data_IF_888613099002
#
_entry.id   IF_888613099002
#
_cell.length_a   1.000
_cell.length_b   1.000
_cell.length_c   1.000
_cell.angle_alpha   90.00
_cell.angle_beta   90.00
_cell.angle_gamma   90.00
#
_symmetry.space_group_name_H-M   'P 1'
#
loop_
_entity.id
_entity.type
_entity.pdbx_description
1 polymer ?
#
# COMPACT_ATOMS: atom_id res chain seq x y z
N UNK A 1 -8.08 19.20 1.60
CA UNK A 1 -7.97 17.25 1.62
C UNK A 1 -9.24 16.89 1.22
N UNK A 2 -10.54 17.62 1.68
CA UNK A 2 -12.24 16.95 0.94
C UNK A 2 -12.31 16.71 -0.41
N UNK A 3 -11.88 17.93 -1.31
CA UNK A 3 -12.05 17.76 -3.28
C UNK A 3 -10.87 16.56 -3.70
N UNK A 4 -9.82 16.52 -2.69
CA UNK A 4 -8.42 15.42 -2.81
C UNK A 4 -9.56 13.97 -2.99
N UNK A 5 -9.90 13.89 -1.74
CA UNK A 5 -10.49 12.58 -1.15
C UNK A 5 -11.61 12.44 -2.08
N UNK A 6 -12.51 13.04 -2.92
CA UNK A 6 -13.65 12.92 -3.62
C UNK A 6 -13.30 12.51 -5.01
N UNK A 7 -12.16 13.23 -5.36
CA UNK A 7 -11.34 12.56 -6.55
C UNK A 7 -11.07 11.08 -6.30
N UNK A 8 -10.63 11.01 -5.65
CA UNK A 8 -9.88 9.64 -5.07
C UNK A 8 -11.32 8.47 -5.15
N UNK A 9 -12.42 8.97 -4.27
CA UNK A 9 -13.39 7.84 -4.30
C UNK A 9 -14.87 8.89 -3.83
N UNK A 10 -15.57 8.58 -4.97
CA UNK A 10 -16.66 8.86 -5.52
C UNK A 10 -17.81 8.30 -4.33
N UNK A 11 -18.09 8.52 -3.03
CA UNK A 11 -19.38 8.02 -2.31
C UNK A 11 -20.55 9.00 -2.71
N UNK A 12 -21.66 9.27 -1.94
CA UNK A 12 -23.14 9.67 -1.88
C UNK A 12 -22.36 11.72 -1.37
N UNK A 13 -21.18 12.10 -2.18
CA UNK A 13 -21.04 13.45 -1.89
C UNK A 13 -21.67 14.29 -2.91
N UNK A 14 -21.74 15.58 -2.59
CA UNK A 14 -21.84 16.40 -3.30
C UNK A 14 -21.28 17.16 -4.05
N UNK A 15 -19.84 16.67 -3.71
CA UNK A 15 -18.51 17.31 -4.38
C UNK A 15 -18.28 16.64 -5.60
N UNK A 16 -19.10 15.62 -5.64
CA UNK A 16 -18.90 14.77 -7.14
C UNK A 16 -19.04 15.81 -7.81
N UNK A 17 -20.36 16.21 -8.19
CA UNK A 17 -20.87 17.34 -9.55
C UNK A 17 -19.45 18.10 -9.89
N UNK A 18 -18.84 19.02 -8.92
CA UNK A 18 -17.39 19.41 -9.55
C UNK A 18 -16.04 18.94 -10.39
N UNK A 19 -16.10 17.35 -10.26
CA UNK A 19 -14.93 16.66 -10.60
C UNK A 19 -15.83 15.75 -11.85
N UNK A 20 -16.85 15.73 -11.83
CA UNK A 20 -17.75 14.75 -12.92
C UNK A 20 -17.18 14.87 -14.37
N UNK A 21 -16.93 15.98 -14.40
CA UNK A 21 -16.46 16.58 -15.87
C UNK A 21 -14.89 15.87 -15.85
N UNK A 22 -14.16 15.56 -14.95
CA UNK A 22 -12.78 15.37 -15.04
C UNK A 22 -12.99 13.52 -15.41
N UNK A 23 -14.25 13.09 -14.78
CA UNK A 23 -13.83 11.43 -14.39
C UNK A 23 -14.90 10.94 -15.79
N UNK A 24 -14.68 9.71 -16.48
CA UNK A 24 -15.91 9.36 -17.46
C UNK A 24 -17.13 9.10 -16.25
N UNK A 25 -18.21 9.38 -17.88
CA UNK A 25 -19.39 9.46 -17.04
C UNK A 25 -19.45 7.32 -16.37
N UNK A 26 -20.15 7.68 -15.21
CA UNK A 26 -20.36 5.81 -14.57
C UNK A 26 -18.92 5.84 -13.65
N UNK A 27 -17.98 6.48 -13.49
CA UNK A 27 -17.01 6.65 -12.85
C UNK A 27 -17.31 6.38 -11.07
N UNK A 28 -16.46 5.64 -10.61
CA UNK A 28 -17.27 5.45 -8.98
C UNK A 28 -16.07 6.00 -8.56
N UNK A 29 -14.78 6.78 -9.07
CA UNK A 29 -13.85 7.66 -8.59
C UNK A 29 -12.21 6.77 -9.08
N UNK A 30 -11.40 7.47 -9.30
CA UNK A 30 -10.08 6.85 -9.75
C UNK A 30 -9.96 5.57 -9.22
N UNK A 31 -9.95 5.55 -8.06
CA UNK A 31 -9.61 4.23 -7.03
C UNK A 31 -11.04 3.24 -7.17
N UNK A 32 -11.77 3.46 -7.66
CA UNK A 32 -13.17 2.48 -8.31
C UNK A 32 -12.89 1.78 -9.35
N UNK A 33 -12.39 2.89 -10.05
CA UNK A 33 -12.33 2.58 -11.58
C UNK A 33 -10.57 1.39 -11.89
N UNK A 34 -9.95 1.91 -11.13
CA UNK A 34 -8.76 1.01 -11.20
C UNK A 34 -8.93 -0.21 -10.36
N UNK A 35 -9.60 0.11 -9.23
CA UNK A 35 -10.40 -1.26 -8.63
C UNK A 35 -11.13 -2.58 -10.29
N UNK A 36 -12.18 -1.61 -10.78
CA UNK A 36 -12.49 -2.64 -11.69
C UNK A 36 -11.74 -3.55 -12.46
N UNK A 37 -10.68 -2.58 -13.27
CA UNK A 37 -10.19 -2.63 -14.21
C UNK A 37 -8.35 -3.97 -13.28
N UNK A 38 -8.35 -3.69 -12.05
CA UNK A 38 -7.80 -4.87 -11.64
C UNK A 38 -8.22 -5.91 -11.42
N UNK A 39 -9.56 -6.09 -11.23
CA UNK A 39 -10.76 -6.92 -11.20
C UNK A 39 -10.48 -8.06 -12.39
N UNK A 40 -10.45 -7.11 -13.53
CA UNK A 40 -10.77 -7.99 -15.04
C UNK A 40 -8.82 -8.40 -15.26
N UNK A 41 -8.06 -7.89 -14.46
CA UNK A 41 -6.52 -8.47 -14.93
C UNK A 41 -6.46 -9.20 -13.84
N UNK A 42 -6.75 -9.07 -12.73
CA UNK A 42 -6.17 -10.37 -11.43
C UNK A 42 -7.37 -11.20 -11.09
N UNK A 43 -6.83 -12.79 -10.90
CA UNK A 43 -8.42 -13.07 -10.40
C UNK A 43 -8.46 -12.72 -8.72
N UNK A 44 -9.32 -12.51 -8.82
CA UNK A 44 -9.83 -12.30 -6.87
C UNK A 44 -9.84 -13.19 -6.27
N UNK A 45 -8.85 -13.40 -5.58
CA UNK A 45 -8.13 -14.70 -4.38
C UNK A 45 -7.39 -14.04 -3.06
N UNK A 46 -7.02 -14.41 -2.69
CA UNK A 46 -6.14 -14.23 -0.66
C UNK A 46 -5.26 -13.86 -1.51
N UNK A 47 -4.40 -15.02 -2.03
CA UNK A 47 -2.81 -14.95 -2.65
C UNK A 47 -3.01 -13.32 -3.81
N UNK A 48 -3.76 -13.42 -4.21
CA UNK A 48 -3.53 -11.70 -5.30
C UNK A 48 -3.80 -10.52 -4.58
N UNK A 49 -5.01 -10.79 -3.71
CA UNK A 49 -4.97 -9.60 -2.81
C UNK A 49 -3.61 -9.40 -1.48
N UNK A 50 -3.42 -10.39 -1.40
CA UNK A 50 -2.20 -10.02 0.01
C UNK A 50 -0.85 -10.03 -0.87
N UNK A 51 -0.91 -10.77 -1.71
CA UNK A 51 0.79 -10.26 -2.86
C UNK A 51 0.36 -8.71 -3.46
N UNK A 52 -0.71 -8.09 -3.86
CA UNK A 52 -0.58 -7.10 -4.44
C UNK A 52 -0.31 -5.72 -3.31
N UNK A 53 -1.30 -5.84 -1.68
CA UNK A 53 -1.07 -5.40 -1.02
C UNK A 53 0.35 -5.03 -0.81
N UNK A 54 1.24 -6.27 -0.38
CA UNK A 54 2.53 -6.33 -0.09
C UNK A 54 3.23 -5.55 -0.92
N UNK A 55 2.98 -5.56 -2.70
CA UNK A 55 3.73 -4.77 -3.61
C UNK A 55 3.54 -3.48 -3.62
N UNK A 56 2.55 -2.94 -3.61
CA UNK A 56 1.85 -1.73 -3.43
C UNK A 56 2.29 -0.80 -1.76
N UNK A 57 2.39 -1.58 -0.90
CA UNK A 57 3.34 -1.02 0.42
C UNK A 57 4.38 -1.13 -0.29
N UNK A 58 5.42 -2.13 -0.12
CA UNK A 58 6.34 -1.84 -0.52
C UNK A 58 7.06 -0.45 -1.54
N UNK A 59 6.31 -0.32 -3.12
CA UNK A 59 6.42 0.47 -3.50
C UNK A 59 6.21 1.85 -3.28
N UNK A 60 5.32 1.94 -2.20
CA UNK A 60 4.85 3.03 -1.29
C UNK A 60 6.36 3.48 -0.41
N UNK A 61 6.16 2.52 0.07
CA UNK A 61 7.94 2.83 0.95
C UNK A 61 9.13 3.39 0.71
N UNK A 62 9.10 3.40 -0.64
CA UNK A 62 10.44 3.77 -1.61
C UNK A 62 10.48 5.60 -1.08
N UNK A 63 9.76 6.51 -0.48
CA UNK A 63 9.74 7.83 -1.22
C UNK A 63 10.66 7.47 0.34
N UNK A 64 10.62 7.08 1.15
CA UNK A 64 11.39 7.00 2.60
C UNK A 64 10.58 7.09 3.94
N UNK A 65 8.99 7.34 3.66
CA UNK A 65 8.34 8.22 4.50
C UNK A 65 7.31 6.85 4.74
N UNK A 66 7.21 6.42 5.29
CA UNK A 66 6.04 5.10 5.84
C UNK A 66 4.61 5.31 6.09
N UNK A 67 4.04 6.83 6.08
CA UNK A 67 2.90 7.53 6.28
C UNK A 67 2.32 7.76 4.75
N UNK A 68 3.19 7.80 3.58
CA UNK A 68 2.59 8.42 2.42
C UNK A 68 2.10 6.81 1.90
N UNK A 69 1.99 5.70 2.10
CA UNK A 69 1.63 4.85 1.73
C UNK A 69 -0.06 4.36 2.13
N UNK A 70 0.05 5.04 3.38
CA UNK A 70 -0.91 4.77 4.74
C UNK A 70 -2.71 4.93 3.97
N UNK A 71 -2.35 5.90 2.98
CA UNK A 71 -3.99 5.95 1.98
C UNK A 71 -4.11 5.28 1.29
N UNK A 72 -2.67 5.05 0.69
CA UNK A 72 -2.87 3.89 -0.82
C UNK A 72 -3.57 2.52 -0.14
N UNK A 73 -2.53 1.90 0.57
CA UNK A 73 -2.43 0.74 1.17
C UNK A 73 -4.21 0.73 1.52
N UNK A 74 -4.81 1.80 2.35
CA UNK A 74 -6.07 1.72 2.80
C UNK A 74 -7.16 1.53 1.87
N UNK A 75 -7.00 1.81 1.06
CA UNK A 75 -7.64 2.75 -0.45
C UNK A 75 -7.63 0.90 -1.15
N UNK A 76 -6.37 0.50 -1.89
CA UNK A 76 -6.54 -0.73 -2.44
C UNK A 76 -6.86 -2.29 -1.17
N UNK A 77 -7.06 -2.01 0.18
CA UNK A 77 -7.35 -3.02 0.87
C UNK A 77 -8.73 -3.25 0.64
N UNK A 78 -9.55 -1.69 0.64
CA UNK A 78 -10.67 -2.12 0.55
C UNK A 78 -10.77 -2.51 -0.74
N UNK A 79 -10.73 -2.17 -1.81
CA UNK A 79 -11.17 -2.48 -2.59
C UNK A 79 -11.15 -4.00 -3.22
N UNK A 80 -9.99 -4.79 -3.10
CA UNK A 80 -9.60 -5.99 -2.64
C UNK A 80 -10.60 -7.40 -1.47
N UNK A 81 -10.01 -6.23 -0.90
CA UNK A 81 -11.17 -6.78 0.78
C UNK A 81 -12.50 -7.06 0.81
N UNK A 82 -12.77 -6.04 0.41
CA UNK A 82 -14.79 -5.94 -0.19
C UNK A 82 -14.87 -6.96 -1.35
N UNK A 83 -13.71 -7.19 -2.41
CA UNK A 83 -14.27 -7.71 -3.73
C UNK A 83 -14.49 -9.30 -3.38
N UNK A 84 -13.74 -9.87 -2.61
CA UNK A 84 -13.37 -11.25 -2.17
C UNK A 84 -13.78 -11.58 -0.59
N UNK A 85 -14.57 -10.71 0.24
CA UNK A 85 -15.24 -10.86 1.44
C UNK A 85 -13.84 -11.23 2.71
N UNK A 86 -12.56 -10.46 2.33
CA UNK A 86 -11.49 -10.48 2.93
C UNK A 86 -11.44 -9.49 4.22
N UNK A 87 -10.89 -9.95 4.71
CA UNK A 87 -10.67 -8.33 6.05
C UNK A 87 -10.04 -7.29 5.83
N UNK A 88 -10.26 -6.42 5.85
CA UNK A 88 -9.73 -4.96 4.92
C UNK A 88 -8.63 -4.92 5.96
N UNK A 89 -8.78 -4.86 7.47
CA UNK A 89 -8.13 -4.23 8.37
C UNK A 89 -6.36 -4.91 8.24
N UNK A 90 -6.83 -6.44 7.98
CA UNK A 90 -6.06 -7.38 7.72
C UNK A 90 -4.54 -7.06 6.57
N UNK A 91 -5.15 -6.91 5.45
CA UNK A 91 -5.01 -6.40 3.94
C UNK A 91 -3.89 -4.82 4.32
N UNK A 92 -5.11 -4.38 4.82
CA UNK A 92 -4.07 -2.58 5.21
C UNK A 92 -2.85 -3.05 6.21
N UNK A 93 -2.96 -3.72 7.01
CA UNK A 93 -1.88 -3.82 7.91
C UNK A 93 -0.56 -4.40 7.14
N UNK A 94 -1.12 -5.12 6.29
CA UNK A 94 -0.01 -6.25 5.39
C UNK A 94 0.47 -4.65 4.62
N UNK A 95 -0.08 -4.32 3.63
CA UNK A 95 0.56 -3.35 3.20
C UNK A 95 1.37 -2.01 3.82
N UNK A 96 0.73 -1.76 4.98
CA UNK A 96 1.68 -0.93 5.75
C UNK A 96 2.69 -1.21 6.61
N UNK A 97 3.12 -2.71 6.84
CA UNK A 97 4.04 -3.20 7.23
C UNK A 97 5.00 -3.44 6.12
N UNK A 98 4.61 -3.91 4.52
CA UNK A 98 5.13 -3.73 3.78
C UNK A 98 6.17 -2.59 3.60
N UNK A 99 5.33 -1.04 2.91
CA UNK A 99 5.40 0.16 3.42
C UNK A 99 6.55 0.53 4.37
N UNK A 100 6.18 0.06 5.89
CA UNK A 100 7.74 0.88 6.87
C UNK A 100 8.90 0.17 7.03
N UNK A 101 8.58 -1.76 6.40
CA UNK A 101 9.83 -1.69 5.89
C UNK A 101 10.61 -1.52 5.16
N UNK A 102 9.89 -1.38 4.03
CA UNK A 102 11.04 -1.04 2.90
C UNK A 102 11.50 0.49 3.03
N UNK A 103 10.68 1.60 3.35
CA UNK A 103 11.03 3.08 3.21
C UNK A 103 12.00 3.39 4.96
N UNK A 104 11.59 2.00 5.97
CA UNK A 104 11.86 2.57 7.44
C UNK A 104 13.56 1.37 7.60
N UNK A 105 13.63 0.69 6.45
CA UNK A 105 14.39 -0.34 7.10
C UNK A 105 15.60 -1.19 6.54
N UNK A 106 15.10 -1.21 4.69
CA UNK A 106 16.02 -1.60 4.02
C UNK A 106 16.71 -1.03 2.27
N UNK A 107 15.78 -0.53 1.62
CA UNK A 107 15.93 0.06 0.30
C UNK A 107 16.13 1.51 0.49
N UNK A 108 15.40 2.69 1.52
CA UNK A 108 15.90 3.76 1.26
C UNK A 108 16.48 4.08 2.90
N UNK A 109 17.85 4.33 3.17
CA UNK A 109 18.58 4.41 4.28
C UNK A 109 17.99 5.63 4.70
N UNK A 110 17.01 6.38 4.61
CA UNK A 110 16.51 7.86 5.21
C UNK A 110 16.19 7.08 6.91
N UNK A 111 15.53 6.57 7.02
CA UNK A 111 15.18 6.58 8.68
C UNK A 111 16.29 5.54 9.07
N UNK A 112 17.07 4.75 8.78
CA UNK A 112 18.40 4.29 9.44
C UNK A 112 19.27 5.53 9.35
N UNK A 113 19.56 6.90 8.93
CA UNK A 113 20.42 7.66 8.89
C UNK A 113 20.54 7.86 10.76
N UNK A 114 19.76 8.53 11.69
CA UNK A 114 20.24 8.70 12.84
C UNK A 114 20.47 7.49 13.41
N UNK A 115 20.00 6.12 13.56
CA UNK A 115 20.78 4.86 13.68
C UNK A 115 22.64 4.66 13.40
N UNK A 116 22.80 4.65 12.06
CA UNK A 116 23.71 4.51 11.55
C UNK A 116 24.74 5.85 12.52
N UNK A 117 23.93 7.05 12.23
CA UNK A 117 25.00 7.82 12.79
C UNK A 117 25.83 7.75 14.46
N UNK A 118 24.83 7.40 14.98
CA UNK A 118 25.24 6.76 16.41
C UNK A 118 26.14 5.56 16.37
N UNK A 119 25.87 4.92 15.36
CA UNK A 119 27.10 3.28 15.10
C UNK A 119 28.24 3.82 14.36
N UNK A 120 28.35 5.07 13.81
CA UNK A 120 29.55 5.06 13.37
C UNK A 120 29.32 4.83 11.95
N UNK A 121 28.42 4.05 11.70
CA UNK A 121 28.79 3.33 10.32
C UNK A 121 27.61 4.17 8.68
N UNK A 122 27.77 3.64 7.74
CA UNK A 122 27.35 4.19 6.45
C UNK A 122 25.86 3.95 6.28
N UNK A 123 24.82 4.66 6.16
CA UNK A 123 23.50 4.29 6.40
C UNK A 123 23.00 3.54 5.47
N UNK A 124 23.94 3.12 4.21
CA UNK A 124 23.78 2.35 3.41
C UNK A 124 24.36 1.01 3.48
N UNK A 125 25.35 0.86 4.13
CA UNK A 125 25.99 -0.15 4.43
C UNK A 125 24.95 -0.98 5.44
N UNK A 126 24.13 -0.10 6.36
CA UNK A 126 23.04 -0.44 7.20
C UNK A 126 22.26 -0.95 6.26
N UNK A 127 21.24 -0.19 5.85
CA UNK A 127 20.34 -0.62 4.84
C UNK A 127 20.93 -1.74 3.78
N UNK A 128 21.98 -2.16 3.30
CA UNK A 128 22.02 -3.34 2.45
C UNK A 128 22.04 -4.68 3.73
N UNK A 129 23.08 -4.39 4.67
CA UNK A 129 22.32 -5.53 5.86
C UNK A 129 20.80 -5.94 6.07
N UNK A 130 20.29 -4.75 6.17
CA UNK A 130 18.63 -5.39 6.30
C UNK A 130 17.98 -5.53 4.90
N UNK A 131 18.34 -5.80 3.98
CA UNK A 131 17.78 -5.80 2.69
C UNK A 131 17.67 -7.68 3.21
N UNK A 132 18.46 -8.59 3.51
CA UNK A 132 17.72 -9.52 3.40
C UNK A 132 17.06 -10.47 4.45
N UNK A 133 16.87 -9.86 5.61
CA UNK A 133 15.98 -10.02 6.40
C UNK A 133 15.00 -9.34 6.17
N UNK A 134 14.48 -8.02 5.76
CA UNK A 134 13.74 -7.45 5.14
C UNK A 134 12.55 -8.23 4.28
N UNK A 135 13.53 -9.24 3.12
CA UNK A 135 12.56 -9.41 1.96
C UNK A 135 12.38 -10.83 2.37
N UNK A 136 12.99 -11.42 3.49
CA UNK A 136 12.42 -12.59 3.86
C UNK A 136 11.13 -12.29 4.98
N UNK A 137 11.07 -11.60 5.56
CA UNK A 137 10.15 -11.04 6.15
C UNK A 137 8.80 -10.99 5.75
N UNK A 138 9.16 -10.02 4.87
CA UNK A 138 7.97 -9.60 3.80
C UNK A 138 7.44 -10.89 3.27
N UNK A 139 7.78 -11.47 2.65
CA UNK A 139 7.41 -13.14 2.04
C UNK A 139 6.57 -13.63 2.86
N UNK A 140 7.26 -13.97 4.36
CA UNK A 140 6.69 -14.46 5.22
C UNK A 140 5.74 -13.92 6.06
N UNK A 141 5.76 -12.56 6.23
CA UNK A 141 3.92 -12.29 6.48
C UNK A 141 3.11 -11.98 5.86
N UNK A 142 3.29 -11.74 4.00
CA UNK A 142 2.49 -11.96 3.06
C UNK A 142 1.63 -13.73 3.25
N UNK A 143 2.82 -14.52 3.31
CA UNK A 143 2.20 -15.88 3.57
C UNK A 143 1.34 -16.01 4.66
N UNK A 144 1.88 -15.55 6.30
CA UNK A 144 1.18 -16.01 7.05
C UNK A 144 -0.68 -15.13 6.83
N UNK A 145 -0.47 -13.78 6.54
CA UNK A 145 -1.72 -13.09 5.78
C UNK A 145 -2.66 -13.24 4.90
N UNK A 146 -2.17 -14.34 4.00
CA UNK A 146 -3.40 -15.42 3.50
C UNK A 146 -3.72 -15.83 4.02
N UNK A 147 -3.32 -16.51 5.28
CA UNK A 147 -3.85 -17.33 6.03
C UNK A 147 -4.85 -16.94 7.08
N UNK A 148 -4.84 -15.67 7.06
CA UNK A 148 -5.38 -14.48 8.27
C UNK A 148 -6.86 -13.33 7.57
N UNK A 149 -6.59 -13.21 6.27
CA UNK A 149 -7.70 -12.27 5.39
C UNK A 149 -8.60 -12.64 5.26
#
# INVERSE_FOLDING_TARGET
IIPIAAFFYMGDMPLVTVFGDVLAEGSQGLLGDIGLVLSEAVPFNKVAAASIETVVGGITGLDGSSFSGMSLAGSTAAVFGTAIGANVGALSALGQIAATWVGGGCIVPWALAPAAAICGVKPVDLAKRNLIPVMVGLVVTTIVAMFII
#
